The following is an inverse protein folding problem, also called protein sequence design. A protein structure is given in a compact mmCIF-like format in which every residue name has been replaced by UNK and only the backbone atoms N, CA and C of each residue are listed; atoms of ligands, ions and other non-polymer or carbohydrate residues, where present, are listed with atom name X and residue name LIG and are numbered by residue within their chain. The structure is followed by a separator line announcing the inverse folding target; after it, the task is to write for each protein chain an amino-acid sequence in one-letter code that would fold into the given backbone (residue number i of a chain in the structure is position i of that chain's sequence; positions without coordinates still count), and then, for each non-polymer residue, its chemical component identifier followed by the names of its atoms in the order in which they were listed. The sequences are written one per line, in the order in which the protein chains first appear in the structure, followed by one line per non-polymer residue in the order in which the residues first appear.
data_IF_783709358962
#
_entry.id   IF_783709358962
#
_cell.length_a   1.000
_cell.length_b   1.000
_cell.length_c   1.000
_cell.angle_alpha   90.00
_cell.angle_beta   90.00
_cell.angle_gamma   90.00
#
_symmetry.space_group_name_H-M   'P 1'
#
loop_
_entity.id
_entity.type
_entity.pdbx_description
1 polymer ?
#
# COMPACT_ATOMS: atom_id res chain seq x y z
N UNK A 1 6.61 24.97 -50.16
CA UNK A 1 7.30 24.83 -49.07
C UNK A 1 6.00 25.59 -48.10
N UNK A 2 5.46 24.73 -46.97
CA UNK A 2 4.63 24.88 -46.39
C UNK A 2 5.14 24.85 -45.01
N UNK A 3 4.95 25.40 -44.15
CA UNK A 3 5.27 25.43 -42.46
C UNK A 3 3.75 24.21 -41.92
N UNK A 4 4.91 22.75 -42.02
CA UNK A 4 3.72 21.83 -40.99
C UNK A 4 4.39 22.12 -39.35
N UNK A 5 3.41 23.22 -39.00
CA UNK A 5 3.79 23.65 -37.41
C UNK A 5 2.20 23.01 -36.89
N UNK A 6 2.51 21.68 -36.52
CA UNK A 6 1.21 21.49 -35.57
C UNK A 6 1.63 22.35 -33.83
N UNK A 7 0.53 22.86 -33.55
CA UNK A 7 0.45 22.88 -32.75
C UNK A 7 -0.38 22.27 -31.43
N UNK A 8 0.74 22.01 -30.76
CA UNK A 8 0.03 20.57 -29.32
C UNK A 8 -0.72 21.97 -28.31
N UNK A 9 -1.38 22.12 -28.28
CA UNK A 9 -2.01 22.84 -27.07
C UNK A 9 -2.51 21.42 -25.77
N UNK A 10 -1.41 21.34 -24.86
CA UNK A 10 -2.08 20.43 -24.18
C UNK A 10 -2.60 21.06 -23.22
N UNK A 11 -3.90 21.45 -22.84
CA UNK A 11 -4.21 22.14 -21.65
C UNK A 11 -4.58 20.83 -20.91
N UNK A 12 -3.35 20.49 -19.87
CA UNK A 12 -3.97 19.78 -18.78
C UNK A 12 -4.66 20.70 -17.71
N UNK A 13 -5.97 20.13 -18.02
CA UNK A 13 -6.90 20.15 -16.62
C UNK A 13 -6.78 18.81 -15.74
N UNK A 14 -5.32 18.98 -15.60
CA UNK A 14 -5.50 17.42 -14.53
C UNK A 14 -5.88 17.89 -13.49
N UNK A 15 -7.27 17.88 -12.97
CA UNK A 15 -7.36 17.39 -11.64
C UNK A 15 -7.32 16.28 -11.68
N UNK A 16 -7.25 16.34 -10.45
CA UNK A 16 -6.63 14.94 -10.01
C UNK A 16 -7.50 14.46 -9.20
N UNK A 17 -8.89 13.82 -9.85
CA UNK A 17 -10.13 13.38 -9.36
C UNK A 17 -9.95 12.55 -7.71
N UNK A 18 -10.67 13.07 -6.71
CA UNK A 18 -10.83 12.10 -5.96
C UNK A 18 -11.31 10.81 -6.38
N UNK A 19 -10.49 9.57 -5.78
CA UNK A 19 -11.00 7.92 -6.06
C UNK A 19 -12.71 7.56 -5.84
N UNK A 20 -12.95 7.71 -4.76
CA UNK A 20 -13.91 7.52 -3.93
C UNK A 20 -14.54 8.68 -3.51
N UNK A 21 -14.85 9.68 -4.05
CA UNK A 21 -15.72 11.17 -3.65
C UNK A 21 -17.06 10.91 -2.87
N UNK A 22 -17.77 9.75 -3.33
CA UNK A 22 -19.25 9.18 -2.82
C UNK A 22 -19.18 8.74 -1.32
N UNK A 23 -18.01 8.45 -0.47
CA UNK A 23 -17.45 7.71 0.42
C UNK A 23 -16.84 8.65 1.36
N UNK A 24 -16.88 10.05 1.13
CA UNK A 24 -15.91 11.19 1.40
C UNK A 24 -14.21 10.74 1.68
N UNK A 25 -13.88 10.25 1.01
CA UNK A 25 -12.44 9.93 -0.38
C UNK A 25 -11.88 10.85 -0.41
N UNK A 26 -10.46 11.06 0.37
CA UNK A 26 -9.63 12.33 -0.32
C UNK A 26 -8.65 11.47 -0.93
N UNK A 27 -8.51 10.27 -1.18
CA UNK A 27 -7.12 10.03 -1.95
C UNK A 27 -7.52 10.78 -3.31
N UNK A 28 -6.75 11.00 -3.91
CA UNK A 28 -6.74 11.67 -5.58
C UNK A 28 -5.97 10.12 -6.67
N UNK A 29 -7.16 10.03 -7.50
CA UNK A 29 -6.28 8.77 -8.46
C UNK A 29 -5.13 8.86 -9.13
N UNK A 30 -4.68 9.26 -9.67
CA UNK A 30 -3.37 9.64 -9.87
C UNK A 30 -1.83 10.12 -9.22
N UNK A 31 -2.41 10.51 -8.17
CA UNK A 31 -1.30 11.03 -6.94
C UNK A 31 -0.95 10.53 -5.90
N UNK A 32 -2.24 9.11 -5.65
CA UNK A 32 -2.07 8.48 -4.84
C UNK A 32 -2.66 6.98 -4.73
N UNK A 33 -3.75 6.77 -5.76
CA UNK A 33 -3.99 5.33 -5.77
C UNK A 33 -3.20 4.66 -6.79
N UNK A 34 -2.77 5.36 -7.51
CA UNK A 34 -2.34 4.65 -9.11
C UNK A 34 -0.73 4.50 -8.63
N UNK A 35 -0.22 5.38 -7.87
CA UNK A 35 1.26 4.94 -7.50
C UNK A 35 1.47 3.91 -6.50
N UNK A 36 0.69 3.41 -5.11
CA UNK A 36 0.73 2.73 -4.46
C UNK A 36 0.31 1.70 -5.16
N UNK A 37 -1.17 1.25 -6.13
CA UNK A 37 -1.43 0.02 -6.21
C UNK A 37 -0.10 -0.15 -7.61
N UNK A 38 0.62 0.60 -8.11
CA UNK A 38 1.66 0.52 -9.19
C UNK A 38 2.97 -0.65 -8.24
N UNK A 39 3.69 -0.44 -6.95
CA UNK A 39 4.25 -0.39 -6.18
C UNK A 39 4.20 -2.03 -5.54
N UNK A 40 2.62 -2.30 -5.49
CA UNK A 40 2.32 -3.45 -4.87
C UNK A 40 2.52 -4.66 -6.17
N UNK A 41 1.42 -3.71 -7.42
CA UNK A 41 1.89 -5.09 -8.29
C UNK A 41 3.18 -4.98 -8.61
N UNK A 42 4.09 -4.33 -8.69
CA UNK A 42 5.78 -4.93 -9.03
C UNK A 42 6.20 -5.50 -7.58
N UNK A 43 6.08 -5.33 -6.80
CA UNK A 43 6.13 -6.42 -6.00
C UNK A 43 5.64 -7.94 -5.81
N UNK A 44 4.60 -7.94 -6.11
CA UNK A 44 3.61 -9.12 -6.31
C UNK A 44 4.16 -9.71 -7.75
N UNK A 45 4.49 -9.14 -8.90
CA UNK A 45 5.56 -9.11 -10.10
C UNK A 45 6.93 -9.97 -10.06
N UNK A 46 7.21 -9.49 -8.63
CA UNK A 46 8.79 -10.10 -8.43
C UNK A 46 8.68 -11.41 -8.16
N UNK A 47 7.54 -11.76 -7.22
CA UNK A 47 7.69 -13.11 -6.42
C UNK A 47 6.73 -13.98 -7.74
N UNK A 48 6.06 -14.27 -8.52
CA UNK A 48 5.62 -14.31 -9.60
C UNK A 48 6.81 -15.07 -10.60
N UNK A 49 7.78 -14.07 -10.73
CA UNK A 49 9.03 -14.32 -11.52
C UNK A 49 9.99 -14.65 -11.09
N UNK A 50 9.84 -15.26 -9.76
CA UNK A 50 10.93 -15.99 -9.11
C UNK A 50 12.22 -14.72 -9.09
N UNK A 51 11.63 -13.66 -9.06
CA UNK A 51 13.08 -11.80 -8.75
C UNK A 51 13.27 -11.68 -7.88
N UNK A 52 11.67 -11.69 -6.62
CA UNK A 52 12.42 -11.28 -5.17
C UNK A 52 13.17 -11.57 -4.71
N UNK A 53 14.27 -11.29 -4.04
CA UNK A 53 15.07 -11.77 -3.30
C UNK A 53 14.60 -11.87 -1.48
N UNK A 54 15.29 -12.46 -0.53
CA UNK A 54 14.63 -12.70 0.93
C UNK A 54 15.87 -11.89 1.97
N UNK A 55 15.53 -10.68 1.80
CA UNK A 55 16.78 -10.15 2.53
C UNK A 55 17.64 -9.34 1.62
N UNK A 56 18.82 -8.57 2.06
CA UNK A 56 19.98 -8.22 1.31
C UNK A 56 20.95 -9.04 0.84
N UNK A 57 21.35 -10.07 1.56
CA UNK A 57 22.17 -11.31 0.98
C UNK A 57 21.16 -13.08 0.62
N UNK A 58 20.39 -12.39 0.71
CA UNK A 58 19.34 -14.12 0.83
C UNK A 58 19.11 -14.55 -0.57
N UNK A 59 18.80 -15.99 -0.85
CA UNK A 59 18.49 -16.64 -1.61
C UNK A 59 17.31 -16.04 -2.00
N UNK A 60 16.59 -16.04 -3.57
CA UNK A 60 15.26 -15.94 -4.06
C UNK A 60 14.13 -16.55 -3.42
N UNK A 61 13.33 -15.91 -3.33
CA UNK A 61 11.80 -16.26 -2.50
C UNK A 61 11.13 -17.28 -3.35
N UNK A 62 10.55 -18.16 -2.68
CA UNK A 62 10.09 -19.18 -3.35
C UNK A 62 9.00 -18.48 -4.36
N UNK A 63 8.38 -18.70 -5.56
CA UNK A 63 8.27 -18.54 -7.15
C UNK A 63 6.87 -18.64 -6.05
N UNK A 64 6.00 -17.66 -6.30
CA UNK A 64 4.40 -17.57 -6.15
C UNK A 64 3.70 -18.52 -7.38
N UNK A 65 2.75 -19.40 -7.17
CA UNK A 65 2.17 -20.03 -8.54
C UNK A 65 0.79 -18.96 -9.36
N UNK A 66 0.20 -18.27 -8.40
CA UNK A 66 -0.36 -17.39 -8.97
C UNK A 66 -0.59 -15.73 -7.90
N UNK A 67 -0.95 -14.86 -7.87
CA UNK A 67 -0.89 -13.38 -7.30
C UNK A 67 -2.37 -13.16 -7.75
N UNK A 68 -3.45 -12.23 -7.19
CA UNK A 68 -4.22 -11.11 -7.43
C UNK A 68 -3.77 -10.00 -7.61
N UNK A 69 -4.34 -9.26 -8.66
CA UNK A 69 -3.98 -7.83 -8.63
C UNK A 69 -4.75 -6.77 -7.61
N UNK A 70 -3.90 -5.68 -7.06
CA UNK A 70 -4.48 -5.70 -5.87
C UNK A 70 -4.96 -4.09 -6.80
N UNK A 71 -6.30 -3.97 -6.66
CA UNK A 71 -7.08 -3.12 -7.13
C UNK A 71 -7.93 -1.90 -5.79
N UNK A 72 -8.24 -0.48 -5.84
CA UNK A 72 -8.82 0.14 -5.25
C UNK A 72 -10.07 -0.68 -4.54
N UNK A 73 -10.29 -0.10 -3.77
CA UNK A 73 -11.74 -0.28 -3.22
C UNK A 73 -12.73 0.94 -2.23
N UNK A 74 -13.24 1.58 -2.52
CA UNK A 74 -13.95 2.34 -1.85
C UNK A 74 -14.87 2.47 -0.22
N UNK A 75 -14.92 0.51 -0.31
CA UNK A 75 -15.65 0.15 0.77
C UNK A 75 -14.14 -0.05 1.99
N UNK A 76 -12.87 -0.49 1.29
CA UNK A 76 -12.14 -0.77 1.78
C UNK A 76 -11.30 1.16 2.56
N UNK A 77 -11.45 1.91 1.45
CA UNK A 77 -10.65 3.39 1.80
C UNK A 77 -11.87 3.90 3.00
N UNK A 78 -13.61 3.78 2.72
CA UNK A 78 -14.28 4.26 3.86
C UNK A 78 -14.35 3.69 5.66
N UNK A 79 -13.28 2.21 5.48
CA UNK A 79 -13.33 1.82 6.94
C UNK A 79 -12.10 1.85 7.07
N UNK A 80 -11.22 2.24 6.54
CA UNK A 80 -9.77 3.02 7.08
C UNK A 80 -10.02 4.38 7.28
N UNK A 81 -10.69 5.15 6.73
CA UNK A 81 -11.64 6.47 7.07
C UNK A 81 -12.20 6.35 8.59
N UNK A 82 -12.93 5.49 8.56
CA UNK A 82 -13.84 5.42 9.96
C UNK A 82 -12.81 4.62 11.47
N UNK A 83 -11.88 3.95 10.82
CA UNK A 83 -11.02 4.01 11.80
C UNK A 83 -10.31 4.70 12.69
N UNK A 84 -10.09 5.28 11.47
CA UNK A 84 -9.30 6.48 12.03
C UNK A 84 -9.66 7.77 12.50
N UNK A 85 -10.98 8.26 11.72
CA UNK A 85 -11.77 9.33 12.39
C UNK A 85 -12.46 9.51 13.77
N UNK A 86 -12.51 8.16 14.53
CA UNK A 86 -12.78 7.89 15.52
C UNK A 86 -11.70 7.56 16.59
N UNK A 87 -10.90 8.05 16.07
CA UNK A 87 -9.14 7.64 17.05
C UNK A 87 -8.37 9.35 17.15
N UNK A 88 -8.51 9.92 16.30
CA UNK A 88 -8.06 11.55 16.48
C UNK A 88 -8.37 11.96 17.11
N UNK A 89 -9.59 12.22 17.79
CA UNK A 89 -10.05 13.20 19.54
C UNK A 89 -9.33 12.21 20.47
N UNK A 90 -8.22 11.15 20.71
CA UNK A 90 -7.24 10.99 21.27
C UNK A 90 -6.32 11.33 21.13
N UNK A 91 -5.79 11.99 22.01
CA UNK A 91 -3.95 12.67 21.92
C UNK A 91 -2.98 11.80 21.58
N UNK A 92 -3.00 10.57 21.65
CA UNK A 92 -2.46 9.31 21.64
C UNK A 92 -2.83 7.87 20.80
N UNK A 93 -2.98 8.30 19.73
CA UNK A 93 -3.36 6.89 19.14
C UNK A 93 -2.53 5.81 19.46
N UNK A 94 -3.01 4.53 20.64
CA UNK A 94 -2.00 3.68 20.70
C UNK A 94 -1.99 2.76 19.57
N UNK A 95 -0.36 3.29 18.56
CA UNK A 95 -0.26 2.42 16.91
C UNK A 95 -0.17 1.21 17.48
N UNK A 96 0.58 0.52 19.06
CA UNK A 96 1.07 -0.82 19.27
C UNK A 96 0.11 -1.73 19.70
N UNK A 97 -1.37 -0.82 20.21
CA UNK A 97 -2.70 -1.48 19.38
C UNK A 97 -3.39 -1.79 18.69
N UNK A 98 -3.14 -1.15 17.68
CA UNK A 98 -3.90 -0.89 16.43
C UNK A 98 -4.91 -2.07 16.42
N UNK A 99 -5.81 -2.59 16.44
CA UNK A 99 -6.78 -3.63 16.03
C UNK A 99 -7.54 -3.39 14.84
N UNK A 100 -7.21 -4.20 13.67
CA UNK A 100 -7.86 -4.10 12.52
C UNK A 100 -9.20 -4.95 12.79
N UNK A 101 -10.16 -4.74 12.44
CA UNK A 101 -11.74 -5.76 12.95
C UNK A 101 -11.63 -7.06 12.12
N UNK A 102 -12.25 -7.64 12.15
CA UNK A 102 -11.59 -9.71 12.40
C UNK A 102 -12.06 -9.38 10.78
N UNK A 103 -11.00 -10.33 9.62
CA UNK A 103 -11.24 -10.28 8.46
C UNK A 103 -10.29 -9.42 7.92
N UNK A 104 -10.00 -8.47 8.75
CA UNK A 104 -9.04 -7.23 7.48
C UNK A 104 -7.85 -7.57 8.55
N UNK A 105 -6.80 -7.22 7.74
CA UNK A 105 -5.18 -7.32 7.43
C UNK A 105 -5.27 -5.51 7.49
N UNK A 106 -4.45 -5.07 8.00
CA UNK A 106 -4.04 -3.60 7.86
C UNK A 106 -2.62 -3.32 8.29
N UNK A 107 -2.42 -2.15 7.44
CA UNK A 107 -1.15 -1.61 7.37
C UNK A 107 -1.14 -0.29 7.96
N UNK A 108 -0.53 0.46 9.10
CA UNK A 108 -0.40 1.66 9.04
C UNK A 108 1.24 2.30 8.79
N UNK A 109 1.23 3.06 8.56
CA UNK A 109 2.90 4.28 8.77
C UNK A 109 2.41 5.48 9.12
N UNK A 110 3.34 5.82 10.13
CA UNK A 110 3.34 7.29 10.90
C UNK A 110 3.50 8.15 10.20
N UNK A 111 2.36 9.12 10.13
CA UNK A 111 2.85 10.66 9.18
C UNK A 111 4.19 10.95 9.22
N UNK A 112 5.35 11.05 10.67
CA UNK A 112 6.57 11.47 10.10
C UNK A 112 7.67 10.84 9.63
N UNK A 113 6.91 9.65 9.30
CA UNK A 113 8.07 8.84 8.24
C UNK A 113 7.98 8.84 6.39
N UNK A 114 6.73 9.28 6.35
CA UNK A 114 5.81 9.29 5.01
C UNK A 114 4.94 10.03 4.93
N UNK A 115 4.99 10.96 3.93
CA UNK A 115 4.31 12.65 3.49
C UNK A 115 2.92 11.88 2.12
N UNK A 116 3.12 10.55 1.65
CA UNK A 116 2.33 10.58 0.53
C UNK A 116 2.65 8.57 0.87
N UNK A 117 1.06 8.19 -0.38
CA UNK A 117 0.93 6.91 -0.36
C UNK A 117 1.94 6.11 -0.96
N UNK A 118 2.53 6.76 -2.08
CA UNK A 118 3.65 6.18 -2.82
C UNK A 118 4.75 6.01 -1.30
N UNK A 119 5.30 7.01 -0.96
CA UNK A 119 6.63 6.92 -0.06
C UNK A 119 5.79 5.50 0.91
N UNK A 120 4.76 5.76 1.45
CA UNK A 120 4.39 4.43 2.19
C UNK A 120 4.94 3.06 1.49
N UNK A 121 4.06 3.01 0.50
CA UNK A 121 4.29 1.83 -0.29
C UNK A 121 5.61 1.37 -0.52
N UNK A 122 6.00 2.35 -1.04
CA UNK A 122 7.53 2.24 -1.39
C UNK A 122 8.46 1.41 0.18
N UNK A 123 8.52 2.14 0.85
CA UNK A 123 9.06 1.82 3.18
C UNK A 123 8.30 -0.03 2.85
N UNK A 124 6.69 -0.13 2.66
CA UNK A 124 6.32 -1.47 3.08
C UNK A 124 6.94 -2.37 2.25
N UNK A 125 6.89 -2.31 1.08
CA UNK A 125 7.39 -2.88 -0.03
C UNK A 125 9.05 -3.07 -0.18
N UNK A 126 9.37 -2.65 0.44
CA UNK A 126 11.23 -2.37 0.54
C UNK A 126 11.50 -3.19 1.88
N UNK A 127 10.80 -3.52 2.64
CA UNK A 127 11.42 -4.42 3.67
C UNK A 127 11.63 -5.14 3.93
N UNK A 128 11.54 -5.97 2.45
CA UNK A 128 11.90 -7.31 2.23
C UNK A 128 13.39 -7.41 1.94
N UNK A 129 13.57 -6.24 1.72
CA UNK A 129 15.36 -5.78 1.10
C UNK A 129 16.20 -5.32 2.82
N UNK A 130 15.52 -5.68 3.50
CA UNK A 130 16.30 -5.01 5.03
C UNK A 130 15.90 -6.12 5.92
N UNK A 131 15.18 -7.15 5.74
CA UNK A 131 14.78 -8.13 6.81
C UNK A 131 14.34 -9.54 5.95
N UNK A 132 14.67 -10.49 6.50
CA UNK A 132 14.42 -12.03 5.50
C UNK A 132 12.93 -12.44 5.58
N UNK A 133 12.22 -12.77 5.03
CA UNK A 133 11.20 -13.57 5.97
C UNK A 133 11.99 -15.33 6.43
N UNK A 134 11.34 -15.81 7.15
CA UNK A 134 11.68 -17.25 7.63
C UNK A 134 10.79 -17.87 6.45
N UNK A 135 11.68 -19.07 5.97
CA UNK A 135 11.41 -20.18 5.24
C UNK A 135 10.10 -20.96 5.45
N UNK A 136 9.37 -20.65 7.04
CA UNK A 136 8.61 -21.33 7.82
C UNK A 136 7.07 -20.73 7.28
N UNK A 137 7.53 -19.17 6.81
CA UNK A 137 6.35 -18.56 6.41
C UNK A 137 5.80 -18.51 5.45
N UNK A 138 6.16 -19.45 4.17
CA UNK A 138 5.50 -20.04 3.23
C UNK A 138 4.57 -21.59 3.48
N UNK A 139 3.42 -21.90 3.75
CA UNK A 139 2.86 -22.87 3.64
C UNK A 139 1.60 -23.31 2.95
N UNK A 140 1.32 -24.01 2.22
CA UNK A 140 0.32 -24.19 1.23
C UNK A 140 0.20 -22.67 0.81
N UNK A 141 0.68 -21.58 -0.16
CA UNK A 141 0.40 -20.42 -0.45
C UNK A 141 -0.15 -19.43 -0.31
N UNK A 142 -0.26 -19.68 1.56
CA UNK A 142 0.02 -18.78 2.12
C UNK A 142 1.03 -17.88 2.72
N UNK A 143 1.31 -17.00 3.27
CA UNK A 143 2.27 -16.28 4.01
C UNK A 143 1.22 -16.46 5.17
N UNK A 144 2.08 -17.03 6.13
CA UNK A 144 1.74 -17.12 7.86
C UNK A 144 2.06 -16.31 8.02
N UNK A 145 1.53 -15.38 9.83
CA UNK A 145 1.68 -14.67 10.53
C UNK A 145 3.49 -14.52 10.53
N UNK A 146 3.83 -13.70 10.54
CA UNK A 146 5.18 -13.31 10.80
C UNK A 146 5.46 -12.60 12.06
N UNK A 147 5.80 -12.94 13.37
CA UNK A 147 5.65 -12.02 14.03
C UNK A 147 7.27 -11.24 14.31
N UNK A 148 8.01 -11.21 13.27
CA UNK A 148 8.74 -9.85 12.37
C UNK A 148 7.91 -9.05 12.34
N UNK A 149 8.03 -7.80 12.93
CA UNK A 149 7.41 -6.77 12.57
C UNK A 149 8.15 -5.80 11.48
N UNK A 150 9.32 -6.42 11.22
CA UNK A 150 10.30 -5.72 10.05
C UNK A 150 9.86 -5.70 8.69
N UNK A 151 9.00 -6.88 8.48
CA UNK A 151 8.92 -7.87 7.37
C UNK A 151 7.07 -7.51 7.46
N UNK A 152 6.35 -7.41 7.91
CA UNK A 152 5.06 -7.74 8.28
C UNK A 152 4.28 -6.98 7.20
N UNK A 153 4.53 -5.67 7.47
CA UNK A 153 3.82 -4.95 6.14
C UNK A 153 4.14 -5.66 4.98
N UNK A 154 5.53 -6.03 3.85
CA UNK A 154 5.54 -6.77 2.93
C UNK A 154 4.94 -7.43 3.05
N UNK A 155 5.16 -8.71 4.15
CA UNK A 155 4.20 -9.62 3.89
C UNK A 155 2.55 -9.56 3.89
N UNK A 156 1.88 -8.94 4.35
CA UNK A 156 0.57 -8.39 4.18
C UNK A 156 0.26 -7.98 2.78
N UNK A 157 1.06 -7.39 2.20
CA UNK A 157 0.80 -6.79 0.65
C UNK A 157 1.09 -7.82 -0.16
N UNK A 158 2.18 -8.72 0.26
CA UNK A 158 1.79 -10.14 -0.66
C UNK A 158 1.22 -11.26 -0.86
N UNK A 159 0.41 -11.02 -0.04
CA UNK A 159 -0.78 -12.01 0.68
C UNK A 159 -1.75 -12.27 -0.91
N UNK A 160 -1.39 -13.84 -1.31
CA UNK A 160 -2.60 -14.14 -2.63
C UNK A 160 -3.43 -13.53 -3.07
N UNK A 161 -4.52 -13.84 -1.54
CA UNK A 161 -5.55 -13.58 -1.55
C UNK A 161 -6.08 -12.12 -1.32
N UNK A 162 -5.33 -11.48 -0.87
CA UNK A 162 -5.56 -9.50 -0.33
C UNK A 162 -5.09 -8.80 -2.02
N UNK A 163 -6.47 -9.23 -2.81
CA UNK A 163 -6.61 -8.31 -3.62
C UNK A 163 -7.59 -6.33 -3.75
N UNK A 164 -8.00 -6.54 -2.68
CA UNK A 164 -8.66 -5.27 -2.63
C UNK A 164 -8.00 -4.62 -1.40
N UNK A 165 -7.69 -3.77 -1.87
CA UNK A 165 -6.85 -2.45 -1.05
C UNK A 165 -7.59 -0.97 -0.88
N UNK A 166 -7.76 -0.42 0.16
CA UNK A 166 -8.30 0.80 0.49
C UNK A 166 -7.19 1.53 1.67
N UNK A 167 -6.86 2.44 1.43
CA UNK A 167 -6.19 3.56 2.33
C UNK A 167 -6.75 4.96 3.12
N UNK A 168 -6.50 5.38 3.99
CA UNK A 168 -7.12 6.65 4.45
C UNK A 168 -5.97 7.22 5.43
N UNK A 169 -5.75 8.39 4.55
CA UNK A 169 -4.60 9.62 5.55
C UNK A 169 -5.47 10.82 6.19
N UNK A 170 -4.92 10.48 7.90
CA UNK A 170 -5.13 11.78 8.43
C UNK A 170 -4.04 12.95 8.62
N UNK A 171 -4.44 14.22 8.54
CA UNK A 171 -3.22 14.96 8.36
C UNK A 171 -3.98 15.74 10.02
N UNK A 172 -3.04 15.20 10.88
CA UNK A 172 -3.68 15.75 12.80
C UNK A 172 -2.89 17.03 12.47
N UNK A 173 -3.70 17.94 12.52
CA UNK A 173 -3.28 19.68 12.73
C UNK A 173 -3.23 19.76 14.60
N UNK A 174 -2.04 19.75 15.08
CA UNK A 174 -1.49 20.36 16.02
C UNK A 174 -1.32 21.39 16.22
N UNK A 175 -3.06 22.01 16.64
CA UNK A 175 -3.24 23.32 17.13
C UNK A 175 -2.04 23.64 18.60
N UNK A 176 -0.91 24.23 17.91
CA UNK A 176 0.02 25.10 19.11
C UNK A 176 -1.00 26.21 20.15
#
# INVERSE_FOLDING_TARGET
MLPLSILFALRSLGNDDIYCPQNGGKAKENADVKPLLAYIKNSRLLLLKNRQRNGPDGYPMPMAKSMGEARWSCELEKKAYEMFDKRCRQTEIDLFNLRFPQGYSGIYFPYYQAHTYEQAAQCWTGQIDRAPMNDTAFRKGKVLYIPNRDIQDYATLIQRDSYNIGCSQLMVWFSI
#
